data_IF_546647526832
#
_entry.id   IF_546647526832
#
_cell.length_a   1.000
_cell.length_b   1.000
_cell.length_c   1.000
_cell.angle_alpha   90.00
_cell.angle_beta   90.00
_cell.angle_gamma   90.00
#
_symmetry.space_group_name_H-M   'P 1'
#
loop_
_entity.id
_entity.type
_entity.pdbx_description
1 polymer ?
#
# COMPACT_ATOMS: atom_id res chain seq x y z
N UNK A 1 -50.45 30.14 44.08
CA UNK A 1 -49.47 30.05 43.00
C UNK A 1 -48.15 29.06 43.54
N UNK A 2 -48.34 27.66 43.83
CA UNK A 2 -47.30 27.13 44.68
C UNK A 2 -45.99 26.59 43.54
N UNK A 3 -45.25 27.14 44.57
CA UNK A 3 -43.78 27.24 44.63
C UNK A 3 -42.70 25.86 45.38
N UNK A 4 -44.09 25.21 45.91
CA UNK A 4 -43.55 23.85 46.45
C UNK A 4 -43.72 22.78 45.39
N UNK A 5 -44.70 22.72 44.49
CA UNK A 5 -44.82 22.15 43.53
C UNK A 5 -43.73 22.11 42.51
N UNK A 6 -43.67 22.63 42.20
CA UNK A 6 -42.39 23.27 41.12
C UNK A 6 -41.09 23.04 41.16
N UNK A 7 -40.57 23.12 42.70
CA UNK A 7 -39.17 22.06 43.17
C UNK A 7 -39.20 20.86 43.61
N UNK A 8 -40.43 20.56 43.77
CA UNK A 8 -40.49 18.96 43.66
C UNK A 8 -40.70 18.20 42.24
N UNK A 9 -41.25 18.40 41.15
CA UNK A 9 -41.12 18.27 40.06
C UNK A 9 -39.82 18.61 39.47
N UNK A 10 -38.88 19.41 39.80
CA UNK A 10 -37.38 19.35 39.31
C UNK A 10 -36.56 18.91 40.21
N UNK A 11 -36.88 18.38 41.31
CA UNK A 11 -36.14 17.03 42.55
C UNK A 11 -36.35 15.87 42.04
N UNK A 12 -37.21 15.67 41.08
CA UNK A 12 -37.53 13.96 40.89
C UNK A 12 -36.83 13.97 39.62
N UNK A 13 -36.70 15.30 38.28
CA UNK A 13 -36.70 15.09 37.23
C UNK A 13 -35.23 15.09 36.92
N UNK A 14 -34.34 15.64 37.81
CA UNK A 14 -32.86 15.47 37.61
C UNK A 14 -32.45 14.36 37.83
N UNK A 15 -32.80 13.60 38.81
CA UNK A 15 -32.30 12.01 38.83
C UNK A 15 -32.86 11.27 38.24
N UNK A 16 -33.73 11.32 37.87
CA UNK A 16 -34.25 10.81 36.59
C UNK A 16 -33.09 10.38 35.07
N UNK A 17 -33.13 11.56 34.45
CA UNK A 17 -31.88 11.83 33.40
C UNK A 17 -30.71 11.46 34.15
N UNK A 18 -30.31 11.39 35.57
CA UNK A 18 -29.25 10.68 35.66
C UNK A 18 -29.00 9.07 35.44
N UNK A 19 -30.00 8.51 35.11
CA UNK A 19 -30.17 7.39 35.27
C UNK A 19 -30.64 6.95 33.94
N UNK A 20 -30.52 7.76 32.73
CA UNK A 20 -30.18 7.61 31.36
C UNK A 20 -29.21 6.56 30.89
N UNK A 21 -29.50 5.16 30.66
CA UNK A 21 -28.06 4.45 30.20
C UNK A 21 -27.53 5.55 29.72
N UNK A 22 -25.90 5.31 29.05
CA UNK A 22 -25.27 6.62 27.98
C UNK A 22 -25.45 4.93 27.02
N UNK A 23 -25.27 4.92 25.85
CA UNK A 23 -25.96 4.14 25.07
C UNK A 23 -24.59 3.68 24.95
N UNK A 24 -24.12 2.77 24.57
CA UNK A 24 -22.63 1.82 24.50
C UNK A 24 -21.97 2.21 22.98
N UNK A 25 -22.57 2.87 22.14
CA UNK A 25 -22.47 3.05 20.77
C UNK A 25 -21.16 4.30 20.98
N UNK A 26 -21.45 5.15 22.28
CA UNK A 26 -20.30 6.31 22.04
C UNK A 26 -18.45 5.83 22.30
N UNK A 27 -18.11 4.68 22.91
CA UNK A 27 -17.18 4.18 23.43
C UNK A 27 -16.85 3.64 21.53
N UNK A 28 -17.45 2.91 20.86
CA UNK A 28 -17.17 2.39 19.49
C UNK A 28 -17.17 3.52 18.59
N UNK A 29 -17.60 4.36 18.51
CA UNK A 29 -17.59 5.32 17.45
C UNK A 29 -16.40 6.21 17.97
N UNK A 30 -16.12 6.59 19.20
CA UNK A 30 -14.84 7.43 19.55
C UNK A 30 -13.45 6.59 19.16
N UNK A 31 -13.40 4.95 19.06
CA UNK A 31 -12.44 4.68 18.94
C UNK A 31 -12.33 4.32 17.08
N UNK A 32 -13.61 4.04 16.31
CA UNK A 32 -13.45 4.39 14.99
C UNK A 32 -12.57 5.62 14.66
N UNK A 33 -12.88 6.64 15.37
CA UNK A 33 -12.79 8.12 14.46
C UNK A 33 -11.16 8.07 15.06
N UNK A 34 -10.73 7.31 16.04
CA UNK A 34 -9.13 7.38 16.44
C UNK A 34 -8.36 6.83 15.50
N UNK A 35 -8.81 5.70 14.72
CA UNK A 35 -7.89 4.83 14.06
C UNK A 35 -7.65 5.78 12.82
N UNK A 36 -8.85 6.39 12.51
CA UNK A 36 -8.82 7.47 10.74
C UNK A 36 -7.46 8.34 11.06
N UNK A 37 -7.27 8.50 12.71
CA UNK A 37 -5.99 9.80 12.65
C UNK A 37 -4.60 8.88 13.03
N UNK A 38 -4.80 7.83 12.35
CA UNK A 38 -3.76 7.25 12.36
C UNK A 38 -2.49 7.98 10.97
N UNK A 39 -1.11 8.17 10.98
CA UNK A 39 -0.34 8.82 10.10
C UNK A 39 -0.55 8.65 8.81
N UNK A 40 -0.86 9.71 8.15
CA UNK A 40 -1.13 9.69 6.75
C UNK A 40 -0.36 8.58 5.70
N UNK A 41 -0.91 7.58 5.26
CA UNK A 41 -0.26 6.68 4.57
C UNK A 41 0.65 6.80 3.76
N UNK A 42 2.06 5.80 3.73
CA UNK A 42 2.98 6.45 2.74
C UNK A 42 3.08 5.32 1.20
N UNK A 43 2.97 5.91 0.62
CA UNK A 43 2.83 5.87 -0.42
C UNK A 43 4.28 5.65 -1.49
N UNK A 44 5.07 4.34 -1.78
CA UNK A 44 6.14 4.07 -2.23
C UNK A 44 5.90 3.62 -4.04
N UNK A 45 7.02 3.95 -4.99
CA UNK A 45 7.02 4.09 -6.04
C UNK A 45 7.20 2.62 -6.27
N UNK A 46 6.43 1.88 -7.00
CA UNK A 46 6.58 0.36 -7.09
C UNK A 46 7.56 0.36 -8.49
N UNK A 47 6.60 0.96 -9.53
CA UNK A 47 7.70 0.81 -11.02
C UNK A 47 7.18 2.38 -11.73
N UNK A 48 8.07 2.75 -12.63
CA UNK A 48 8.34 3.91 -13.63
C UNK A 48 7.56 3.65 -14.74
N UNK A 49 7.59 4.48 -15.66
CA UNK A 49 6.50 4.08 -17.26
C UNK A 49 5.64 3.18 -17.20
N UNK A 50 5.02 2.83 -15.66
CA UNK A 50 3.81 1.97 -15.96
C UNK A 50 2.48 2.63 -15.51
N UNK A 51 1.35 1.89 -15.54
CA UNK A 51 -0.24 2.04 -15.44
C UNK A 51 -0.52 0.85 -14.93
N UNK A 52 -1.27 0.75 -13.81
CA UNK A 52 -1.85 0.04 -13.07
C UNK A 52 -3.59 0.09 -13.89
N UNK A 53 -4.34 -1.35 -14.52
CA UNK A 53 -5.40 -1.47 -15.19
C UNK A 53 -6.66 -1.84 -13.68
N UNK A 54 -6.09 -1.66 -12.78
CA UNK A 54 -7.15 -1.67 -11.68
C UNK A 54 -8.21 -0.49 -11.43
N UNK A 55 -9.10 -1.08 -10.72
CA UNK A 55 -10.50 -0.01 -10.65
C UNK A 55 -9.98 1.28 -9.87
N UNK A 56 -10.27 2.25 -10.70
CA UNK A 56 -9.80 3.93 -10.23
C UNK A 56 -11.02 4.48 -9.24
N UNK A 57 -10.93 4.51 -7.73
CA UNK A 57 -12.20 5.33 -7.24
C UNK A 57 -11.84 7.03 -7.49
N UNK A 58 -10.46 7.36 -7.66
CA UNK A 58 -10.56 8.88 -7.48
C UNK A 58 -9.63 9.48 -8.76
N UNK A 59 -10.25 9.96 -9.58
CA UNK A 59 -9.43 10.95 -10.22
C UNK A 59 -9.08 12.54 -10.52
N UNK A 60 -8.19 13.00 -10.69
CA UNK A 60 -7.84 14.20 -10.31
C UNK A 60 -6.38 14.83 -11.27
N UNK A 61 -6.70 16.07 -11.46
CA UNK A 61 -5.64 16.98 -12.16
C UNK A 61 -4.79 17.41 -11.11
N UNK A 62 -3.73 17.23 -10.17
CA UNK A 62 -2.56 17.27 -9.34
C UNK A 62 -1.21 18.08 -10.07
N UNK A 63 -0.62 18.65 -9.47
CA UNK A 63 0.62 18.95 -10.27
C UNK A 63 1.82 18.13 -9.50
N UNK A 64 1.81 17.90 -8.40
CA UNK A 64 2.60 16.84 -8.05
C UNK A 64 2.05 15.54 -7.06
N UNK A 65 3.26 14.28 -6.80
CA UNK A 65 2.78 13.42 -6.50
C UNK A 65 1.99 13.58 -5.33
N UNK A 66 2.96 14.43 -4.34
CA UNK A 66 2.07 14.36 -2.69
C UNK A 66 0.57 14.46 -2.69
N UNK A 67 0.16 15.65 -3.68
CA UNK A 67 -1.37 15.95 -3.98
C UNK A 67 -1.57 14.45 -4.18
N UNK A 68 -1.02 13.64 -5.39
CA UNK A 68 -1.81 12.67 -5.39
C UNK A 68 -2.00 11.59 -4.38
N UNK A 69 -0.92 11.15 -3.60
CA UNK A 69 -0.72 10.90 -2.59
C UNK A 69 -1.73 11.27 -1.47
N UNK A 70 -2.16 12.65 -1.23
CA UNK A 70 -2.69 13.07 -0.32
C UNK A 70 -4.70 12.55 -0.63
N UNK A 71 -4.73 12.45 -2.56
CA UNK A 71 -6.41 12.67 -2.82
C UNK A 71 -6.73 11.09 -2.43
N UNK A 72 -5.31 10.07 -2.52
CA UNK A 72 -5.43 8.65 -2.49
C UNK A 72 -5.72 8.76 -1.05
N UNK A 73 -5.11 8.88 -0.15
CA UNK A 73 -5.26 8.35 1.29
C UNK A 73 -6.72 9.52 1.86
N UNK A 74 -6.96 10.23 1.21
CA UNK A 74 -8.83 11.00 1.63
C UNK A 74 -9.93 9.89 1.10
N UNK A 75 -9.31 8.48 -0.02
CA UNK A 75 -10.17 8.25 -0.53
C UNK A 75 -10.20 6.99 -0.58
N UNK A 76 -9.42 6.27 0.66
CA UNK A 76 -8.99 5.21 0.92
C UNK A 76 -8.48 4.63 -0.27
N UNK A 77 -7.70 5.06 -0.96
CA UNK A 77 -7.15 4.22 -1.94
C UNK A 77 -5.52 3.84 -1.58
N UNK A 78 -5.55 2.32 -1.96
CA UNK A 78 -4.11 1.44 -1.89
C UNK A 78 -3.26 1.98 -2.87
N UNK A 79 -3.57 2.29 -3.96
CA UNK A 79 -2.75 2.72 -4.78
C UNK A 79 -2.78 3.92 -5.59
N UNK A 80 -1.93 4.12 -6.45
CA UNK A 80 -2.29 5.02 -7.60
C UNK A 80 -1.12 5.16 -8.53
N UNK A 81 -2.11 5.33 -9.53
CA UNK A 81 -0.97 6.14 -11.08
C UNK A 81 -1.10 7.52 -11.14
N UNK A 82 0.88 7.82 -11.27
CA UNK A 82 0.39 9.68 -11.29
C UNK A 82 1.45 9.66 -12.77
N UNK A 83 0.91 10.88 -13.23
CA UNK A 83 1.97 11.27 -14.54
C UNK A 83 2.40 13.23 -14.19
N UNK A 84 3.69 13.18 -14.26
CA UNK A 84 3.84 14.62 -14.63
C UNK A 84 3.40 15.50 -15.44
N UNK A 85 2.63 16.64 -15.20
CA UNK A 85 1.93 17.27 -16.25
C UNK A 85 2.28 17.82 -17.55
N UNK A 86 3.61 17.30 -17.69
CA UNK A 86 4.51 17.28 -19.12
C UNK A 86 4.83 16.11 -19.89
N UNK A 87 4.32 14.99 -19.54
CA UNK A 87 4.44 14.29 -20.11
C UNK A 87 3.25 14.09 -21.32
N UNK A 88 4.41 13.85 -22.65
CA UNK A 88 3.20 14.29 -24.02
C UNK A 88 2.61 12.68 -24.11
N UNK A 89 1.19 12.71 -24.48
CA UNK A 89 0.71 11.22 -24.33
C UNK A 89 0.49 12.11 -26.39
N UNK A 90 0.49 11.04 -26.90
CA UNK A 90 1.24 10.82 -28.46
C UNK A 90 -0.54 11.22 -28.65
N UNK A 91 -1.76 11.44 -28.36
CA UNK A 91 -3.09 11.91 -29.06
C UNK A 91 -3.13 13.19 -28.42
N UNK A 92 -2.10 14.10 -28.05
CA UNK A 92 -2.73 15.37 -27.55
C UNK A 92 -3.84 15.72 -26.35
N UNK A 93 -4.63 14.64 -25.81
CA UNK A 93 -5.32 14.19 -25.00
C UNK A 93 -5.05 14.55 -23.24
N UNK A 94 -5.29 15.39 -22.75
CA UNK A 94 -4.79 15.37 -21.17
C UNK A 94 -5.17 14.42 -20.51
N UNK A 95 -4.18 13.18 -19.86
CA UNK A 95 -4.82 12.42 -18.99
C UNK A 95 -5.51 12.95 -17.78
N UNK A 96 -5.95 12.32 -17.02
CA UNK A 96 -5.91 12.73 -15.41
C UNK A 96 -4.40 12.52 -15.21
N UNK A 97 -4.04 13.68 -14.29
CA UNK A 97 -2.80 13.04 -13.99
C UNK A 97 -2.48 12.39 -12.84
N UNK A 98 -3.25 12.29 -11.90
CA UNK A 98 -3.59 10.97 -10.75
C UNK A 98 -4.51 10.44 -11.12
N UNK A 99 -4.65 9.03 -10.85
CA UNK A 99 -5.65 8.01 -10.65
C UNK A 99 -5.25 7.27 -9.67
N UNK A 100 -6.57 7.17 -8.66
CA UNK A 100 -6.55 6.62 -7.27
C UNK A 100 -7.31 5.20 -7.55
N UNK A 101 -6.41 4.39 -6.81
CA UNK A 101 -7.05 3.04 -7.33
C UNK A 101 -7.47 2.20 -6.12
N UNK A 102 -8.49 1.68 -6.32
CA UNK A 102 -9.14 0.52 -4.74
C UNK A 102 -8.21 -0.49 -4.04
N UNK A 103 -7.65 -0.96 -4.83
CA UNK A 103 -7.18 -2.23 -4.66
C UNK A 103 -5.27 -1.65 -5.60
N UNK A 104 -3.89 -2.39 -4.77
CA UNK A 104 -2.97 -2.41 -5.40
C UNK A 104 -2.99 -3.44 -6.27
N UNK A 105 -1.93 -3.43 -7.46
CA UNK A 105 -1.10 -5.04 -8.18
C UNK A 105 -0.93 -5.95 -6.86
N UNK A 106 -1.20 -7.15 -7.11
CA UNK A 106 -1.03 -8.57 -6.26
C UNK A 106 -0.47 -9.51 -7.79
N UNK A 107 0.33 -10.40 -6.85
CA UNK A 107 0.90 -11.46 -7.89
C UNK A 107 1.51 -11.01 -9.35
N UNK A 108 2.49 -11.43 -9.69
CA UNK A 108 2.93 -11.01 -11.18
C UNK A 108 2.67 -9.55 -11.59
N UNK A 109 2.36 -8.67 -10.79
CA UNK A 109 1.76 -7.47 -11.54
C UNK A 109 1.02 -7.40 -12.97
N UNK A 110 0.08 -8.16 -12.96
CA UNK A 110 -0.64 -8.72 -14.32
C UNK A 110 -1.33 -7.84 -15.02
N UNK A 111 -1.92 -6.87 -14.22
CA UNK A 111 -2.96 -5.60 -14.41
C UNK A 111 -1.44 -4.09 -14.71
N UNK A 112 -0.48 -4.44 -14.40
CA UNK A 112 0.44 -3.61 -14.52
C UNK A 112 0.72 -3.08 -15.97
N UNK A 113 0.79 -2.37 -16.86
CA UNK A 113 1.12 -2.00 -18.21
C UNK A 113 1.65 -1.16 -18.51
N UNK A 114 2.66 -1.23 -19.47
CA UNK A 114 3.80 -0.20 -19.97
C UNK A 114 3.06 0.71 -20.39
N UNK A 115 3.10 2.20 -19.71
CA UNK A 115 2.54 3.50 -20.04
C UNK A 115 3.78 4.83 -19.49
N UNK A 116 4.43 4.82 -20.39
CA UNK A 116 5.21 5.94 -20.35
C UNK A 116 5.08 7.58 -19.53
N UNK A 117 3.53 8.09 -20.07
CA UNK A 117 3.24 8.71 -18.92
C UNK A 117 2.82 8.47 -17.76
N UNK A 118 2.85 7.11 -17.12
CA UNK A 118 2.69 7.42 -15.82
C UNK A 118 4.20 6.34 -14.99
N UNK A 119 3.79 6.88 -13.41
CA UNK A 119 4.89 5.61 -12.64
C UNK A 119 3.16 5.30 -11.76
N UNK A 120 3.31 4.34 -11.34
CA UNK A 120 2.71 3.55 -10.18
C UNK A 120 3.26 3.39 -8.93
N UNK A 121 2.14 3.53 -8.13
CA UNK A 121 2.38 4.02 -6.89
C UNK A 121 1.88 2.64 -5.73
N UNK A 122 2.16 2.13 -4.49
CA UNK A 122 1.42 1.43 -3.67
C UNK A 122 1.39 1.74 -2.42
N UNK A 123 1.01 1.42 -1.50
CA UNK A 123 1.41 1.22 -0.15
C UNK A 123 1.75 0.33 0.29
N UNK A 124 1.95 -0.53 -0.61
CA UNK A 124 2.77 -2.14 -0.15
C UNK A 124 4.38 -1.80 -1.13
N UNK A 125 5.28 -1.76 -0.55
CA UNK A 125 6.66 -1.80 -1.21
C UNK A 125 7.08 -3.22 -1.51
N UNK A 126 7.19 -3.10 -2.85
CA UNK A 126 7.51 -4.97 -3.48
C UNK A 126 6.26 -5.42 -3.43
N UNK A 127 5.94 -6.36 -4.53
CA UNK A 127 5.07 -7.56 -4.53
C UNK A 127 5.88 -8.23 -3.01
N UNK A 128 4.97 -8.79 -2.41
CA UNK A 128 5.34 -9.60 -0.71
C UNK A 128 6.12 -10.68 -1.91
N UNK A 129 7.28 -10.83 -1.76
CA UNK A 129 8.52 -11.92 -1.88
C UNK A 129 7.63 -13.28 -1.45
N UNK A 130 7.16 -13.96 -2.77
CA UNK A 130 6.99 -15.42 -1.61
C UNK A 130 7.02 -15.93 -0.69
N UNK A 131 8.06 -15.73 -0.04
CA UNK A 131 8.71 -16.18 0.88
C UNK A 131 7.47 -15.59 2.70
N UNK A 132 6.63 -14.98 2.36
CA UNK A 132 5.75 -14.39 3.48
C UNK A 132 5.13 -15.91 3.46
N UNK A 133 4.22 -16.47 3.25
CA UNK A 133 3.17 -17.09 2.75
C UNK A 133 3.34 -19.28 3.62
N UNK A 134 4.56 -18.99 4.03
CA UNK A 134 5.14 -20.12 4.56
C UNK A 134 4.21 -20.38 5.97
N UNK A 135 3.34 -21.13 6.34
CA UNK A 135 3.03 -21.45 7.82
C UNK A 135 4.09 -21.49 8.88
N UNK A 136 4.09 -20.23 10.00
CA UNK A 136 5.03 -20.57 10.86
C UNK A 136 4.45 -21.58 11.99
N UNK A 137 5.14 -22.97 11.79
CA UNK A 137 4.98 -24.17 12.35
C UNK A 137 5.94 -25.29 11.58
N UNK A 138 7.21 -25.36 12.38
CA UNK A 138 6.96 -27.12 12.86
C UNK A 138 8.34 -27.00 13.01
N UNK A 139 9.03 -27.12 14.62
CA UNK A 139 10.53 -26.79 14.78
C UNK A 139 10.67 -28.92 15.03
N UNK A 140 11.96 -29.01 14.36
CA UNK A 140 12.51 -30.11 14.47
C UNK A 140 13.75 -30.67 14.16
N UNK A 141 14.70 -30.88 14.88
CA UNK A 141 16.03 -31.44 15.21
C UNK A 141 15.73 -32.35 14.49
N UNK A 142 16.87 -33.40 13.43
CA UNK A 142 18.40 -33.21 13.63
C UNK A 142 18.63 -34.07 12.54
N UNK A 143 19.90 -34.02 12.06
CA UNK A 143 21.33 -35.19 11.56
C UNK A 143 21.90 -35.12 10.43
N UNK A 144 22.80 -34.46 11.13
CA UNK A 144 24.35 -34.29 10.72
C UNK A 144 24.78 -35.77 9.76
N UNK A 145 24.94 -35.92 8.38
CA UNK A 145 25.93 -37.20 8.12
C UNK A 145 27.06 -36.31 7.23
N UNK A 146 28.05 -36.45 8.05
CA UNK A 146 29.49 -36.17 6.99
C UNK A 146 29.75 -37.39 6.26
N UNK A 147 30.20 -36.64 5.46
CA UNK A 147 31.57 -36.95 4.02
C UNK A 147 31.20 -38.60 3.67
N UNK A 148 31.97 -38.11 2.27
CA UNK A 148 33.17 -38.65 1.98
C UNK A 148 33.95 -38.15 0.35
N UNK A 149 34.91 -38.53 0.20
CA UNK A 149 35.81 -37.70 -0.94
C UNK A 149 36.06 -38.20 -2.06
N UNK A 150 36.59 -37.27 -3.04
CA UNK A 150 37.22 -37.85 -4.43
C UNK A 150 37.54 -36.67 -4.92
N UNK A 151 38.91 -36.10 -4.79
CA UNK A 151 40.44 -36.26 -4.93
C UNK A 151 40.66 -36.37 -6.78
N UNK A 152 40.99 -36.03 -7.23
CA UNK A 152 42.37 -35.96 -7.93
C UNK A 152 42.11 -36.09 -9.82
N UNK A 153 42.20 -35.33 -10.43
CA UNK A 153 43.66 -35.25 -11.78
C UNK A 153 44.01 -33.72 -12.32
N UNK A 154 44.26 -33.68 -12.22
CA UNK A 154 44.99 -32.21 -13.24
C UNK A 154 45.60 -33.49 -14.42
N UNK A 155 45.73 -32.62 -15.64
CA UNK A 155 46.96 -32.39 -16.67
C UNK A 155 47.37 -32.03 -18.08
N UNK A 156 47.56 -30.75 -18.03
CA UNK A 156 48.46 -30.25 -19.43
C UNK A 156 47.41 -30.09 -20.40
N UNK A 157 47.65 -28.97 -21.31
CA UNK A 157 48.54 -28.22 -21.69
C UNK A 157 47.57 -27.69 -23.07
N UNK A 158 48.25 -26.04 -22.92
CA UNK A 158 48.63 -25.45 -24.33
C UNK A 158 47.97 -25.61 -25.68
N UNK A 159 47.68 -24.65 -26.30
CA UNK A 159 48.54 -23.25 -26.97
C UNK A 159 47.61 -22.32 -27.49
N UNK A 160 48.05 -20.77 -27.88
CA UNK A 160 48.40 -20.19 -28.69
C UNK A 160 46.97 -20.22 -30.37
N UNK A 161 46.91 -19.26 -30.77
CA UNK A 161 47.51 -17.88 -31.11
C UNK A 161 46.96 -16.88 -31.54
N UNK A 162 47.40 -15.59 -31.57
CA UNK A 162 46.97 -14.19 -31.11
C UNK A 162 47.30 -13.60 -33.35
N UNK A 163 46.52 -12.92 -33.51
CA UNK A 163 46.75 -11.65 -34.52
C UNK A 163 45.44 -11.13 -34.46
N UNK A 164 45.21 -9.84 -34.52
CA UNK A 164 46.04 -8.34 -35.06
C UNK A 164 45.41 -8.21 -36.27
N UNK A 165 44.80 -7.12 -36.87
CA UNK A 165 44.55 -5.96 -36.84
C UNK A 165 43.61 -5.01 -36.92
N UNK A 166 42.90 -3.81 -37.20
CA UNK A 166 41.93 -3.06 -37.65
C UNK A 166 42.26 -2.61 -38.99
N UNK A 167 41.43 -1.70 -39.54
CA UNK A 167 41.18 -0.65 -40.35
C UNK A 167 40.47 0.51 -40.02
#
# INVERSE_FOLDING_TARGET
MDRTASVLVLALILPALLLLPVPPALPAVLRCAQVERQASPVFHLVRRCSRSAMSVVAQANVTSRGRCADLAASRRGLAFNYSPRDAPRGDGQFSSSCLVLDCPEFHELSALQRDEAYDYYSLFTDPMREYDLRPRGEGREDHNVNAHTSKMRDIHTRSNVQHSRPH
#
